data_IF_626630495469
#
_entry.id   IF_626630495469
#
_cell.length_a   1.000
_cell.length_b   1.000
_cell.length_c   1.000
_cell.angle_alpha   90.00
_cell.angle_beta   90.00
_cell.angle_gamma   90.00
#
_symmetry.space_group_name_H-M   'P 1'
#
loop_
_entity.id
_entity.type
_entity.pdbx_description
1 polymer ?
#
# COMPACT_ATOMS: atom_id res chain seq x y z
N UNK A 1 5.49 -11.44 12.55
CA UNK A 1 7.18 -11.54 11.64
C UNK A 1 6.17 -11.30 9.64
N UNK A 2 5.18 -11.71 9.73
CA UNK A 2 4.34 -11.46 8.63
C UNK A 2 4.66 -10.56 7.78
N UNK A 3 3.53 -9.59 8.79
CA UNK A 3 3.36 -7.80 8.70
C UNK A 3 5.13 -7.48 8.03
N UNK A 4 6.03 -7.34 8.59
CA UNK A 4 7.74 -7.01 8.66
C UNK A 4 8.02 -7.45 6.96
N UNK A 5 7.49 -8.75 6.74
CA UNK A 5 7.96 -9.87 5.15
C UNK A 5 7.08 -8.99 4.19
N UNK A 6 6.14 -8.81 4.30
CA UNK A 6 5.04 -8.27 4.18
C UNK A 6 6.13 -6.66 3.57
N UNK A 7 5.99 -5.91 4.04
CA UNK A 7 6.30 -4.57 3.94
C UNK A 7 7.78 -4.69 3.20
N UNK A 8 8.41 -5.60 3.65
CA UNK A 8 9.70 -5.37 3.04
C UNK A 8 9.98 -6.05 1.47
N UNK A 9 9.16 -7.40 1.37
CA UNK A 9 8.80 -7.64 0.11
C UNK A 9 8.28 -6.92 -1.05
N UNK A 10 6.84 -6.08 -0.58
CA UNK A 10 6.07 -5.49 -1.61
C UNK A 10 6.09 -4.00 -1.15
N UNK A 11 6.16 -3.35 -0.40
CA UNK A 11 6.31 -1.99 -0.44
C UNK A 11 8.08 -1.37 0.40
N UNK A 12 8.96 -2.02 -0.22
CA UNK A 12 10.60 -1.60 -0.33
C UNK A 12 10.33 -0.49 -1.38
N UNK A 13 11.88 -0.49 -1.53
CA UNK A 13 12.55 0.48 -2.50
C UNK A 13 11.81 0.37 -3.70
N UNK A 14 11.85 -0.69 -4.49
CA UNK A 14 10.72 -0.94 -5.63
C UNK A 14 9.56 -1.36 -5.27
N UNK A 15 8.40 -1.10 -5.90
CA UNK A 15 6.90 -0.97 -5.23
C UNK A 15 6.42 -1.05 -7.33
N UNK A 16 4.95 -1.51 -7.30
CA UNK A 16 4.56 -1.63 -8.31
C UNK A 16 3.13 -1.45 -7.76
N UNK A 17 2.08 -1.64 -8.78
CA UNK A 17 0.39 -1.77 -8.38
C UNK A 17 -0.07 -3.25 -7.70
N UNK A 18 0.86 -4.14 -8.80
CA UNK A 18 0.16 -5.53 -8.57
C UNK A 18 0.54 -5.89 -6.59
N UNK A 19 1.70 -5.45 -6.35
CA UNK A 19 2.65 -6.04 -5.07
C UNK A 19 1.49 -5.11 -3.83
N UNK A 20 2.19 -3.70 -4.40
CA UNK A 20 1.35 -3.02 -3.59
C UNK A 20 -0.47 -3.12 -2.80
N UNK A 21 -0.63 -3.51 -4.01
CA UNK A 21 -2.04 -4.38 -3.51
C UNK A 21 -2.02 -6.17 -3.02
N UNK A 22 -1.19 -6.44 -3.57
CA UNK A 22 -1.66 -7.89 -1.92
C UNK A 22 -0.80 -7.69 -0.79
N UNK A 23 -0.02 -6.68 -1.10
CA UNK A 23 0.65 -5.80 0.88
C UNK A 23 -0.88 -5.61 1.19
N UNK A 24 -1.49 -4.63 0.83
CA UNK A 24 -3.30 -4.42 1.27
C UNK A 24 -3.95 -5.71 1.88
N UNK A 25 -4.06 -6.80 0.77
CA UNK A 25 -4.76 -7.59 1.41
C UNK A 25 -4.43 -8.52 2.51
N UNK A 26 -2.85 -8.39 2.45
CA UNK A 26 -1.88 -9.44 3.87
C UNK A 26 -2.24 -8.60 4.69
N UNK A 27 -2.22 -7.38 4.88
CA UNK A 27 -2.41 -6.05 5.90
C UNK A 27 -4.06 -6.38 6.69
N UNK A 28 -5.04 -6.18 5.40
CA UNK A 28 -6.03 -6.53 5.82
C UNK A 28 -6.93 -7.61 6.96
N UNK A 29 -6.03 -9.31 6.37
CA UNK A 29 -5.90 -10.66 6.27
C UNK A 29 -5.46 -10.17 8.04
N UNK A 30 -4.13 -9.73 8.45
CA UNK A 30 -3.82 -9.87 9.70
C UNK A 30 -4.71 -8.89 10.28
N UNK A 31 -5.33 -7.64 10.17
CA UNK A 31 -6.25 -7.02 10.93
C UNK A 31 -7.41 -8.35 11.98
N UNK A 32 -7.20 -9.00 10.57
CA UNK A 32 -8.82 -9.65 10.67
C UNK A 32 -8.46 -10.71 11.80
N UNK A 33 -7.28 -11.07 11.90
CA UNK A 33 -6.54 -12.15 13.05
C UNK A 33 -6.40 -11.50 14.13
N UNK A 34 -5.90 -10.24 14.39
CA UNK A 34 -5.26 -9.29 15.20
C UNK A 34 -5.83 -9.18 16.74
N UNK A 35 -5.12 -9.45 17.83
CA UNK A 35 -6.32 -9.42 18.94
C UNK A 35 -5.19 -8.39 20.29
N UNK A 36 -4.14 -7.68 19.39
CA UNK A 36 -3.24 -7.29 20.22
C UNK A 36 -3.73 -5.55 19.76
N UNK A 37 -3.59 -4.40 20.92
CA UNK A 37 -3.55 -2.97 20.35
C UNK A 37 -2.32 -2.39 19.82
N UNK A 38 -1.23 -2.87 20.47
CA UNK A 38 0.00 -2.82 19.71
C UNK A 38 0.47 -2.97 17.97
N UNK A 39 0.03 -4.11 18.01
CA UNK A 39 -0.13 -4.71 16.40
C UNK A 39 -1.41 -4.01 16.01
N UNK A 40 -2.41 -3.50 16.47
CA UNK A 40 -3.30 -2.26 15.25
C UNK A 40 -2.44 -1.44 14.94
N UNK A 41 -2.13 -0.45 15.90
CA UNK A 41 -0.85 0.95 15.81
C UNK A 41 -0.09 0.24 14.60
N UNK A 42 1.00 -1.01 14.57
CA UNK A 42 1.85 -1.33 13.57
C UNK A 42 0.72 -1.44 12.03
N UNK A 43 -0.85 -2.48 12.58
CA UNK A 43 -1.17 -2.28 10.95
C UNK A 43 -1.56 -1.20 10.11
N UNK A 44 -2.10 -0.26 11.40
CA UNK A 44 -2.60 0.94 10.56
C UNK A 44 -1.48 1.56 10.23
N UNK A 45 -0.46 1.74 10.82
CA UNK A 45 1.02 2.05 9.80
C UNK A 45 1.27 2.17 8.39
N UNK A 46 1.58 0.94 8.63
CA UNK A 46 1.60 -0.22 7.37
C UNK A 46 0.30 -0.37 6.37
N UNK A 47 -0.85 0.03 6.80
CA UNK A 47 -2.04 0.05 5.85
C UNK A 47 -1.83 2.01 5.06
N UNK A 48 -1.70 2.84 5.95
CA UNK A 48 -1.60 4.13 5.41
C UNK A 48 -0.27 4.58 4.53
N UNK A 49 0.48 4.00 4.69
CA UNK A 49 1.80 3.87 4.07
C UNK A 49 1.40 2.91 2.30
N UNK A 50 1.06 2.55 2.85
CA UNK A 50 0.76 1.32 1.30
C UNK A 50 -0.47 1.70 0.41
N UNK A 51 -1.48 2.17 1.30
CA UNK A 51 -2.61 2.66 0.37
C UNK A 51 -2.13 4.23 -0.28
N UNK A 52 -1.54 4.97 0.55
CA UNK A 52 -0.71 6.32 -0.21
C UNK A 52 0.23 5.55 -1.14
N UNK A 53 0.74 4.72 -0.82
CA UNK A 53 2.20 4.37 -2.16
C UNK A 53 1.02 3.85 -3.46
N UNK A 54 -0.05 3.32 -2.72
CA UNK A 54 -1.00 2.75 -4.28
C UNK A 54 -1.74 3.80 -4.62
N UNK A 55 -1.87 4.74 -4.44
CA UNK A 55 -2.64 5.82 -4.81
C UNK A 55 -1.61 6.76 -5.54
N UNK A 56 -0.76 7.04 -5.10
CA UNK A 56 0.69 7.85 -5.66
C UNK A 56 1.37 7.17 -6.88
N UNK A 57 1.02 7.54 -8.18
CA UNK A 57 1.32 6.61 -9.39
C UNK A 57 2.16 7.56 -10.08
N UNK A 58 3.27 7.81 -9.26
CA UNK A 58 4.56 8.29 -9.89
C UNK A 58 5.79 7.66 -9.27
N UNK A 59 6.55 8.13 -9.89
CA UNK A 59 8.12 8.07 -9.24
C UNK A 59 8.83 9.67 -9.08
N UNK A 60 9.31 9.85 -7.70
CA UNK A 60 10.08 10.63 -6.81
C UNK A 60 10.84 10.31 -5.45
N UNK A 61 11.80 10.83 -5.37
CA UNK A 61 12.87 10.53 -3.96
C UNK A 61 13.25 9.06 -3.63
N UNK A 62 12.39 8.98 -2.68
CA UNK A 62 12.66 7.70 -1.70
C UNK A 62 11.35 6.54 -1.95
N UNK A 63 10.30 7.54 -2.72
CA UNK A 63 9.51 6.38 -3.70
C UNK A 63 9.37 6.51 -5.14
N UNK A 64 10.03 5.00 -5.49
CA UNK A 64 10.03 4.44 -6.40
C UNK A 64 8.72 3.52 -7.14
N UNK A 65 8.14 3.83 -7.78
CA UNK A 65 7.20 2.94 -8.63
C UNK A 65 7.43 2.23 -10.10
N UNK A 66 7.94 1.16 -10.07
CA UNK A 66 8.48 0.54 -11.62
C UNK A 66 7.52 0.53 -12.81
N UNK A 67 6.35 0.70 -12.49
CA UNK A 67 4.72 0.99 -13.22
C UNK A 67 5.17 2.26 -13.74
N UNK A 68 5.37 3.17 -12.98
CA UNK A 68 4.97 4.24 -13.10
C UNK A 68 6.83 5.11 -12.75
N UNK A 69 8.13 4.76 -13.44
CA UNK A 69 9.27 5.28 -13.33
C UNK A 69 9.27 6.80 -13.43
N UNK A 70 9.01 7.98 -14.26
CA UNK A 70 9.13 9.19 -14.28
C UNK A 70 8.11 9.77 -13.22
N UNK A 71 8.57 11.16 -12.62
CA UNK A 71 7.91 12.35 -12.22
C UNK A 71 6.90 12.95 -13.18
N UNK A 72 5.62 13.07 -12.30
CA UNK A 72 4.21 14.08 -12.85
C UNK A 72 4.17 15.13 -12.43
N UNK A 73 4.26 16.26 -13.19
CA UNK A 73 3.45 17.44 -12.49
C UNK A 73 2.13 17.29 -11.78
N UNK A 74 1.20 16.80 -12.15
CA UNK A 74 0.33 16.26 -11.07
C UNK A 74 0.73 16.07 -9.72
N UNK A 75 1.44 15.16 -9.51
CA UNK A 75 2.24 14.68 -7.81
C UNK A 75 3.07 15.78 -7.71
N UNK A 76 3.39 17.32 -8.06
CA UNK A 76 4.37 17.51 -7.05
C UNK A 76 3.91 18.70 -5.87
N UNK A 77 3.45 17.58 -5.44
CA UNK A 77 2.51 17.99 -3.99
C UNK A 77 2.78 17.35 -2.77
N UNK A 78 2.62 17.93 -1.55
CA UNK A 78 2.57 16.79 -0.32
C UNK A 78 1.46 16.08 -0.69
N UNK A 79 1.58 14.97 0.01
CA UNK A 79 0.09 13.97 -0.27
C UNK A 79 -0.39 14.11 1.09
N UNK A 80 -1.41 14.44 1.86
CA UNK A 80 -1.92 13.95 2.91
C UNK A 80 -3.30 13.25 3.07
N UNK A 81 -3.00 11.95 4.05
CA UNK A 81 -4.55 10.71 3.83
C UNK A 81 -5.08 10.97 5.39
N UNK A 82 -6.84 11.10 4.98
CA UNK A 82 -7.74 10.46 6.33
C UNK A 82 -7.34 8.57 6.13
N UNK A 83 -7.73 8.37 7.74
CA UNK A 83 -8.08 6.97 7.88
C UNK A 83 -9.11 7.07 6.75
N UNK A 84 -10.27 7.60 6.81
CA UNK A 84 -11.26 6.69 6.14
C UNK A 84 -10.71 6.69 4.34
N UNK A 85 -10.20 7.57 4.02
CA UNK A 85 -9.35 7.80 2.38
C UNK A 85 -8.60 6.30 2.34
N UNK A 86 -7.90 6.24 3.36
CA UNK A 86 -6.74 4.94 3.03
C UNK A 86 -7.89 3.57 3.49
N UNK A 87 -8.99 3.77 4.23
CA UNK A 87 -9.72 2.49 4.39
C UNK A 87 -10.70 1.73 3.18
N UNK A 88 -11.18 3.57 2.53
CA UNK A 88 -11.66 3.50 0.85
C UNK A 88 -10.63 2.80 0.10
N UNK A 89 -9.19 3.19 -0.09
CA UNK A 89 -8.50 2.49 -1.10
C UNK A 89 -8.06 1.47 -0.78
N UNK A 90 -8.10 0.79 0.15
CA UNK A 90 -7.63 -0.80 0.87
C UNK A 90 -9.38 -1.46 0.51
N UNK A 91 -9.92 -0.83 0.50
CA UNK A 91 -11.64 -1.55 0.42
C UNK A 91 -11.46 -1.93 -1.40
N UNK A 92 -11.27 -0.68 -1.82
CA UNK A 92 -11.30 -1.25 -3.62
C UNK A 92 -10.28 -2.15 -3.76
N UNK A 93 -9.22 -1.89 -3.57
CA UNK A 93 -8.24 -3.39 -4.17
C UNK A 93 -9.26 -4.87 -3.42
N UNK A 94 -9.24 -4.65 -2.58
CA UNK A 94 -10.30 -6.08 -2.44
C UNK A 94 -11.34 -6.52 -3.67
N UNK A 95 -11.93 -5.65 -3.98
CA UNK A 95 -12.97 -6.18 -4.70
C UNK A 95 -12.55 -6.38 -6.29
N UNK A 96 -11.18 -5.87 -6.76
CA UNK A 96 -10.75 -6.39 -7.97
C UNK A 96 -10.12 -7.86 -8.01
N UNK A 97 -10.44 -8.71 -8.80
CA UNK A 97 -9.55 -9.81 -9.15
C UNK A 97 -8.04 -9.40 -9.62
N UNK A 98 -7.16 -10.32 -9.58
CA UNK A 98 -6.21 -10.47 -10.28
C UNK A 98 -6.53 -10.66 -11.37
N UNK A 99 -5.54 -9.77 -12.49
CA UNK A 99 -5.90 -10.36 -13.97
C UNK A 99 -5.38 -11.85 -13.97
N UNK A 100 -6.45 -12.44 -15.20
CA UNK A 100 -5.90 -13.85 -15.18
C UNK A 100 -4.76 -13.44 -15.73
N UNK A 101 -3.47 -14.22 -15.73
CA UNK A 101 -2.47 -14.15 -16.03
C UNK A 101 -2.31 -14.55 -17.91
N UNK A 102 -1.53 -14.12 -18.90
CA UNK A 102 -0.75 -13.87 -19.82
C UNK A 102 -0.24 -15.90 -19.74
#
# INVERSE_FOLDING_TARGET
AALRKTMTALVGVVRDDAGLRRALAEIARLEGRNRSPRFANMLVAAKTITAAALARTESRGGHYRADRPEPALAWQHRTFVTLDQVETIAAMTARRPAPAGL
#
